data_IF_728667593308
#
_entry.id   IF_728667593308
#
_cell.length_a   1.000
_cell.length_b   1.000
_cell.length_c   1.000
_cell.angle_alpha   90.00
_cell.angle_beta   90.00
_cell.angle_gamma   90.00
#
_symmetry.space_group_name_H-M   'P 1'
#
loop_
_entity.id
_entity.type
_entity.pdbx_description
1 polymer ?
#
# COMPACT_ATOMS: atom_id res chain seq x y z
N UNK A 1 -21.89 1.74 1.26
CA UNK A 1 -20.31 2.54 1.46
C UNK A 1 -19.62 1.83 0.72
N UNK A 2 -18.50 2.20 0.01
CA UNK A 2 -17.78 1.84 -1.35
C UNK A 2 -16.41 2.06 -0.97
N UNK A 3 -15.59 1.18 -1.28
CA UNK A 3 -14.20 1.48 -0.57
C UNK A 3 -13.17 1.35 -2.04
N UNK A 4 -12.24 2.04 -2.50
CA UNK A 4 -11.20 2.05 -2.89
C UNK A 4 -9.89 1.49 -2.70
N UNK A 5 -9.17 0.97 -3.10
CA UNK A 5 -7.79 0.56 -2.49
C UNK A 5 -6.55 1.08 -3.61
N UNK A 6 -6.11 1.60 -3.54
CA UNK A 6 -4.81 2.53 -4.01
C UNK A 6 -3.87 1.54 -4.34
N UNK A 7 -3.14 1.63 -5.19
CA UNK A 7 -1.46 1.11 -5.33
C UNK A 7 -0.53 2.00 -4.79
N UNK A 8 -0.54 2.16 -3.52
CA UNK A 8 0.34 3.40 -2.76
C UNK A 8 0.11 3.21 -1.39
N UNK A 9 1.37 3.28 -0.81
CA UNK A 9 1.39 3.51 0.45
C UNK A 9 0.17 3.94 1.95
N UNK A 10 0.65 5.46 1.67
CA UNK A 10 -0.48 6.20 2.18
C UNK A 10 -0.94 7.53 1.07
N UNK A 11 -2.12 8.39 1.27
CA UNK A 11 -2.66 8.67 0.52
C UNK A 11 -2.59 10.35 1.56
N UNK A 12 -2.04 11.77 1.16
CA UNK A 12 -2.01 12.32 1.91
C UNK A 12 -2.88 14.02 1.68
N UNK A 13 -3.71 13.57 0.56
CA UNK A 13 -4.75 14.39 0.43
C UNK A 13 -5.81 14.04 -0.35
N UNK A 14 -7.01 14.21 -0.27
CA UNK A 14 -8.14 13.66 -1.26
C UNK A 14 -9.03 14.94 -1.18
N UNK A 15 -9.30 15.31 -2.27
CA UNK A 15 -10.31 16.02 -2.55
C UNK A 15 -11.45 15.74 -3.62
N UNK A 16 -12.90 16.42 -3.12
CA UNK A 16 -14.17 16.27 -4.56
C UNK A 16 -13.76 17.57 -5.82
N UNK A 17 -13.41 17.15 -6.97
CA UNK A 17 -13.59 18.38 -7.70
C UNK A 17 -15.18 18.82 -8.00
N UNK A 18 -14.99 19.73 -8.52
CA UNK A 18 -16.48 20.90 -8.86
C UNK A 18 -16.97 19.82 -10.13
N UNK A 19 -16.46 19.08 -10.64
CA UNK A 19 -17.25 17.99 -11.69
C UNK A 19 -17.48 16.96 -11.25
N UNK A 20 -17.41 16.67 -9.92
CA UNK A 20 -18.00 15.16 -8.83
C UNK A 20 -17.11 14.21 -9.35
N UNK A 21 -15.47 14.13 -9.49
CA UNK A 21 -14.44 13.35 -9.33
C UNK A 21 -13.99 13.47 -8.11
N UNK A 22 -13.16 12.33 -7.64
CA UNK A 22 -12.84 12.41 -6.80
C UNK A 22 -10.98 12.13 -7.01
N UNK A 23 -10.02 13.11 -6.44
CA UNK A 23 -8.54 13.38 -6.35
C UNK A 23 -8.18 12.71 -5.24
N UNK A 24 -6.99 11.77 -5.29
CA UNK A 24 -6.26 11.50 -4.34
C UNK A 24 -4.72 11.50 -4.45
N UNK A 25 -4.39 12.11 -4.02
CA UNK A 25 -2.94 12.71 -3.88
C UNK A 25 -2.11 11.88 -2.73
N UNK A 26 -0.69 10.94 -3.87
CA UNK A 26 -0.26 9.77 -2.74
C UNK A 26 1.45 10.14 -2.84
N UNK A 27 2.07 9.33 -1.76
CA UNK A 27 2.92 9.25 -1.40
C UNK A 27 4.10 9.00 -2.51
N UNK A 28 3.67 8.29 -3.84
CA UNK A 28 4.30 7.97 -4.80
C UNK A 28 4.64 9.24 -5.96
N UNK A 29 3.74 10.27 -5.76
CA UNK A 29 3.89 11.31 -6.54
C UNK A 29 2.70 11.40 -7.70
N UNK A 30 1.97 10.75 -7.58
CA UNK A 30 0.72 10.27 -8.39
C UNK A 30 -0.33 10.34 -7.81
N UNK A 31 -1.22 11.44 -9.15
CA UNK A 31 -2.66 12.03 -8.37
C UNK A 31 -3.36 10.83 -9.39
N UNK A 32 -4.51 10.36 -8.16
CA UNK A 32 -5.42 9.43 -9.23
C UNK A 32 -6.81 10.01 -9.02
N UNK A 33 -7.15 9.52 -10.24
CA UNK A 33 -8.84 10.54 -9.61
C UNK A 33 -9.67 9.57 -10.17
N UNK A 34 -10.70 8.98 -9.57
CA UNK A 34 -11.99 8.61 -9.89
C UNK A 34 -12.90 9.18 -10.06
N UNK A 35 -13.99 8.74 -11.00
CA UNK A 35 -15.38 9.21 -11.56
C UNK A 35 -16.00 8.45 -10.56
N UNK A 36 -17.29 8.86 -10.36
CA UNK A 36 -18.28 7.98 -9.99
C UNK A 36 -19.63 7.76 -11.55
N UNK A 37 -19.81 6.71 -11.44
CA UNK A 37 -21.30 6.46 -12.34
C UNK A 37 -20.65 7.11 -13.90
N UNK A 38 -20.19 6.58 -14.16
CA UNK A 38 -19.43 7.02 -16.19
C UNK A 38 -19.85 5.81 -16.59
N UNK A 39 -21.22 5.99 -17.38
CA UNK A 39 -21.78 5.09 -18.78
C UNK A 39 -20.23 4.27 -18.74
N UNK A 40 -20.28 2.80 -19.29
CA UNK A 40 -19.23 2.06 -19.41
C UNK A 40 -18.31 2.51 -20.81
N UNK A 41 -19.26 3.20 -21.61
CA UNK A 41 -18.78 3.71 -23.47
C UNK A 41 -17.70 5.21 -22.52
N UNK A 42 -17.50 5.62 -21.62
CA UNK A 42 -16.77 6.72 -21.17
C UNK A 42 -15.36 6.48 -20.65
N UNK A 43 -15.14 4.86 -20.39
CA UNK A 43 -14.37 4.24 -19.00
C UNK A 43 -13.42 3.45 -20.43
N UNK A 44 -12.04 4.13 -20.41
CA UNK A 44 -10.73 3.20 -21.03
C UNK A 44 -10.75 2.32 -20.80
N UNK A 45 -10.33 1.21 -21.58
CA UNK A 45 -10.18 -0.08 -20.90
C UNK A 45 -8.84 -0.58 -20.53
N UNK A 46 -8.21 -0.12 -21.15
CA UNK A 46 -6.46 0.14 -20.94
C UNK A 46 -6.14 0.52 -19.29
N UNK A 47 -6.67 1.46 -19.25
CA UNK A 47 -6.13 2.47 -18.17
C UNK A 47 -6.52 1.64 -16.75
N UNK A 48 -7.86 0.52 -16.89
CA UNK A 48 -8.85 -0.13 -15.77
C UNK A 48 -7.48 -1.16 -16.01
N UNK A 49 -7.22 -1.99 -17.20
CA UNK A 49 -6.34 -3.04 -17.06
C UNK A 49 -5.14 -2.52 -16.22
N UNK A 50 -4.42 -1.10 -16.32
CA UNK A 50 -3.15 -1.14 -15.98
C UNK A 50 -3.23 -0.93 -14.42
N UNK A 51 -4.10 -0.16 -13.81
CA UNK A 51 -4.69 0.34 -12.54
C UNK A 51 -5.22 -1.12 -11.61
N UNK A 52 -5.77 -2.16 -12.11
CA UNK A 52 -6.22 -3.81 -11.81
C UNK A 52 -4.53 -4.33 -11.76
N UNK A 53 -3.52 -3.96 -12.17
CA UNK A 53 -2.47 -4.61 -12.36
C UNK A 53 -1.47 -3.90 -11.43
N UNK A 54 -1.10 -2.75 -11.32
CA UNK A 54 -0.71 -1.66 -10.56
C UNK A 54 -0.79 -2.35 -9.37
N UNK A 55 -2.42 -2.53 -8.50
CA UNK A 55 -2.83 -2.81 -7.46
C UNK A 55 -2.23 -4.33 -6.92
N UNK A 56 -2.34 -4.95 -7.85
CA UNK A 56 -2.09 -6.59 -7.72
C UNK A 56 -0.60 -6.55 -7.44
N UNK A 57 0.10 -5.94 -8.36
CA UNK A 57 1.66 -5.82 -7.70
C UNK A 57 2.42 -5.02 -6.24
N UNK A 58 1.32 -4.07 -6.61
CA UNK A 58 1.57 -2.91 -5.11
C UNK A 58 0.98 -4.17 -4.03
N UNK A 59 0.22 -4.84 -4.11
CA UNK A 59 -0.47 -5.84 -2.82
C UNK A 59 0.74 -7.29 -2.64
N UNK A 60 0.86 -7.46 -3.74
CA UNK A 60 2.14 -8.50 -3.45
C UNK A 60 3.46 -7.90 -2.53
N UNK A 61 3.67 -6.77 -3.11
CA UNK A 61 5.19 -6.23 -2.48
C UNK A 61 4.78 -5.59 -0.90
N UNK A 62 3.62 -5.53 -0.57
CA UNK A 62 3.46 -4.51 0.69
C UNK A 62 3.54 -6.36 1.40
N UNK A 63 2.99 -7.32 1.09
CA UNK A 63 3.22 -8.47 1.53
C UNK A 63 4.51 -8.89 2.52
N UNK A 64 5.63 -8.41 1.60
CA UNK A 64 6.83 -8.62 1.56
C UNK A 64 7.52 -7.87 2.84
N UNK A 65 7.15 -6.60 2.97
CA UNK A 65 7.23 -5.83 3.99
C UNK A 65 7.03 -5.75 5.14
N UNK A 66 5.64 -7.20 5.40
CA UNK A 66 5.84 -7.38 6.64
C UNK A 66 6.81 -8.77 7.20
N UNK A 67 7.89 -8.79 6.30
CA UNK A 67 8.98 -9.52 6.55
C UNK A 67 10.12 -8.92 7.02
N UNK A 68 10.69 -8.28 8.63
CA UNK A 68 11.43 -7.87 8.91
C UNK A 68 13.27 -8.88 9.09
N UNK A 69 13.66 -8.73 8.76
CA UNK A 69 14.78 -9.69 8.54
C UNK A 69 14.42 -10.97 8.45
N UNK A 70 14.03 -11.55 7.46
CA UNK A 70 13.31 -12.86 7.41
C UNK A 70 12.39 -13.47 8.01
N UNK A 71 12.16 -12.70 8.88
CA UNK A 71 10.96 -12.78 9.97
C UNK A 71 9.51 -12.05 9.52
N UNK A 72 8.14 -12.65 9.75
CA UNK A 72 7.04 -12.13 9.94
C UNK A 72 6.81 -11.55 10.93
N UNK A 73 6.59 -10.32 10.77
CA UNK A 73 6.26 -8.90 12.14
C UNK A 73 5.80 -9.79 12.96
N UNK A 74 4.41 -10.39 12.89
CA UNK A 74 4.16 -11.53 13.55
C UNK A 74 4.48 -12.61 14.51
N UNK A 75 6.20 -12.63 14.37
CA UNK A 75 6.98 -13.44 15.04
C UNK A 75 8.07 -12.51 15.13
N UNK A 76 7.98 -11.65 15.58
CA UNK A 76 8.91 -10.78 16.42
C UNK A 76 8.43 -10.79 17.62
N UNK A 77 9.48 -11.42 18.20
CA UNK A 77 10.08 -11.78 19.92
C UNK A 77 9.58 -10.39 20.60
N UNK A 78 8.91 -10.67 22.03
CA UNK A 78 8.72 -9.49 22.55
C UNK A 78 10.10 -8.80 23.25
N UNK A 79 9.88 -7.59 23.64
CA UNK A 79 11.37 -7.06 24.54
C UNK A 79 11.72 -7.79 25.13
N UNK A 80 11.74 -8.35 25.59
CA UNK A 80 12.10 -9.78 26.57
C UNK A 80 13.46 -10.23 25.61
N UNK A 81 13.48 -10.15 24.86
CA UNK A 81 14.58 -11.18 23.72
C UNK A 81 15.75 -10.24 24.29
N UNK A 82 15.42 -9.17 24.32
CA UNK A 82 16.45 -8.08 24.09
C UNK A 82 17.86 -8.18 25.40
N UNK A 83 17.43 -9.11 26.49
CA UNK A 83 17.91 -9.52 27.46
C UNK A 83 18.47 -10.94 26.98
N UNK A 84 18.56 -11.49 25.69
CA UNK A 84 19.57 -12.54 25.36
C UNK A 84 20.61 -12.02 24.67
N UNK A 85 21.98 -12.49 24.96
CA UNK A 85 22.91 -12.17 23.88
C UNK A 85 22.64 -12.62 22.49
N UNK A 86 23.06 -11.80 21.61
CA UNK A 86 23.40 -12.91 20.53
C UNK A 86 24.42 -13.82 20.17
N UNK A 87 24.17 -14.94 18.68
CA UNK A 87 25.24 -15.77 18.68
C UNK A 87 26.69 -15.03 18.27
N UNK A 88 26.39 -13.92 18.22
CA UNK A 88 28.24 -13.21 17.66
C UNK A 88 28.36 -12.03 18.29
N UNK A 89 29.58 -11.85 18.40
CA UNK A 89 30.04 -10.64 19.12
C UNK A 89 29.30 -9.06 18.98
N UNK A 90 29.17 -8.54 19.82
CA UNK A 90 28.16 -7.51 19.00
C UNK A 90 26.48 -7.63 19.01
N UNK A 91 26.29 -8.91 18.87
CA UNK A 91 24.38 -9.03 18.13
C UNK A 91 23.68 -9.28 20.15
N UNK A 92 22.38 -8.40 19.54
CA UNK A 92 21.39 -8.95 20.85
C UNK A 92 20.55 -9.74 20.04
N UNK A 93 19.60 -10.71 20.36
CA UNK A 93 18.91 -11.35 19.70
C UNK A 93 17.71 -10.62 19.45
N UNK A 94 17.51 -10.36 18.33
CA UNK A 94 16.12 -9.34 18.15
C UNK A 94 14.59 -10.33 17.99
#
# INVERSE_FOLDING_TARGET
LQTIRLPCQTVWAVCALSNGDVACACNDGVVRIFTPNKEETMIDPAKTVEYETELAFFYLASQEEEMIAGMKKTQLPGLEALNEPGKQEGAKKM
#
